data_IF_466016500207
#
_entry.id   IF_466016500207
#
_cell.length_a   1.000
_cell.length_b   1.000
_cell.length_c   1.000
_cell.angle_alpha   90.00
_cell.angle_beta   90.00
_cell.angle_gamma   90.00
#
_symmetry.space_group_name_H-M   'P 1'
#
loop_
_entity.id
_entity.type
_entity.pdbx_description
1 polymer ?
#
# COMPACT_ATOMS: atom_id res chain seq x y z
N UNK A 1 -1.59 18.59 13.23
CA UNK A 1 -1.76 19.05 11.68
C UNK A 1 -1.89 17.68 10.68
N UNK A 2 -3.33 16.62 11.53
CA UNK A 2 -3.15 15.41 10.69
C UNK A 2 -3.58 15.78 9.15
N UNK A 3 -2.39 14.74 8.38
CA UNK A 3 -2.02 14.66 6.91
C UNK A 3 -3.66 13.98 6.30
N UNK A 4 -5.06 14.62 7.02
CA UNK A 4 -6.31 13.60 6.25
C UNK A 4 -6.31 13.54 5.12
N UNK A 5 -5.21 13.21 4.51
CA UNK A 5 -4.94 13.38 2.89
C UNK A 5 -4.95 12.23 1.95
N UNK A 6 -5.14 11.97 1.26
CA UNK A 6 -4.67 10.50 0.35
C UNK A 6 -3.40 10.77 -0.22
N UNK A 7 -2.33 10.75 -0.36
CA UNK A 7 -1.07 10.78 -1.22
C UNK A 7 -0.99 10.13 -2.55
N UNK A 8 -1.32 11.07 -3.62
CA UNK A 8 -1.40 10.16 -5.19
C UNK A 8 -0.19 10.18 -5.16
N UNK A 9 0.41 8.52 -5.72
CA UNK A 9 1.74 8.74 -6.73
C UNK A 9 0.82 8.58 -8.50
N UNK A 10 1.37 8.57 -9.12
CA UNK A 10 1.18 8.72 -10.80
C UNK A 10 2.45 8.26 -11.47
N UNK A 11 2.46 7.12 -12.77
CA UNK A 11 3.67 6.93 -13.52
C UNK A 11 2.76 7.53 -14.78
N UNK A 12 3.80 8.40 -15.41
CA UNK A 12 3.13 8.78 -16.43
C UNK A 12 4.11 8.49 -17.91
N UNK A 13 3.45 7.87 -18.71
CA UNK A 13 4.47 7.85 -20.08
C UNK A 13 3.30 8.89 -21.24
N UNK A 14 4.59 9.88 -21.45
CA UNK A 14 3.98 10.89 -22.48
C UNK A 14 3.02 11.47 -21.51
N UNK A 15 2.01 12.11 -22.29
CA UNK A 15 0.74 12.71 -21.28
C UNK A 15 -0.22 11.83 -20.87
N UNK A 16 0.29 9.99 -20.82
CA UNK A 16 -1.43 9.54 -20.70
C UNK A 16 -0.07 8.79 -19.08
N UNK A 17 -1.60 8.80 -18.18
CA UNK A 17 -1.41 7.96 -17.01
C UNK A 17 -1.15 6.27 -16.69
N UNK A 18 -0.55 5.98 -16.76
CA UNK A 18 0.15 4.74 -16.87
C UNK A 18 0.11 3.69 -15.66
N UNK A 19 0.20 3.86 -14.07
CA UNK A 19 -0.09 3.06 -12.92
C UNK A 19 -0.66 4.68 -11.81
N UNK A 20 -1.16 4.43 -11.22
CA UNK A 20 -1.30 4.99 -9.85
C UNK A 20 -1.18 4.17 -8.66
N UNK A 21 -0.86 4.53 -7.66
CA UNK A 21 -1.05 4.74 -5.95
C UNK A 21 -1.63 5.20 -5.39
N UNK A 22 -2.27 5.04 -4.35
CA UNK A 22 -3.28 5.51 -3.47
C UNK A 22 -2.57 5.48 -2.05
N UNK A 23 -1.70 6.26 -1.70
CA UNK A 23 -1.03 5.71 -0.01
C UNK A 23 -2.17 6.97 1.01
N UNK A 24 -2.52 6.30 1.87
CA UNK A 24 -2.73 7.06 3.13
C UNK A 24 -1.88 6.58 4.28
N UNK A 25 -1.91 7.94 5.66
CA UNK A 25 -1.20 7.98 6.97
C UNK A 25 -2.46 7.58 7.66
N UNK A 26 -2.26 6.30 8.53
CA UNK A 26 -3.04 6.41 9.18
C UNK A 26 -2.55 6.24 10.64
N UNK A 27 -3.08 7.20 12.02
CA UNK A 27 -2.13 7.92 12.84
C UNK A 27 -3.34 7.57 14.06
N UNK A 28 -4.43 6.87 13.72
CA UNK A 28 -5.67 6.75 14.92
C UNK A 28 -6.24 5.57 14.66
N UNK A 29 -6.77 4.55 15.92
CA UNK A 29 -6.84 3.20 16.01
C UNK A 29 -8.53 3.20 15.15
N UNK A 30 -9.23 3.95 15.15
CA UNK A 30 -10.33 3.35 14.00
C UNK A 30 -9.66 3.41 12.67
N UNK A 31 -9.06 4.05 12.01
CA UNK A 31 -8.44 4.08 10.83
C UNK A 31 -7.67 2.42 10.58
N UNK A 32 -7.03 2.80 11.96
CA UNK A 32 -6.12 1.28 11.80
C UNK A 32 -7.00 -0.17 11.58
N UNK A 33 -8.02 -0.09 11.89
CA UNK A 33 -8.82 -1.13 12.57
C UNK A 33 -9.88 -1.49 11.32
N UNK A 34 -10.20 -0.11 10.17
CA UNK A 34 -10.75 -0.32 8.81
C UNK A 34 -9.62 -0.59 8.02
N UNK A 35 -8.35 -0.62 8.16
CA UNK A 35 -7.49 -0.30 6.91
C UNK A 35 -6.54 -1.81 6.99
N UNK A 36 -6.49 -2.23 8.23
CA UNK A 36 -5.39 -2.88 8.40
C UNK A 36 -6.05 -4.26 9.38
N UNK A 37 -6.09 -5.62 9.04
CA UNK A 37 -6.14 -6.75 10.34
C UNK A 37 -5.01 -6.76 11.01
N UNK A 38 -4.67 -6.14 12.14
CA UNK A 38 -3.91 -6.31 13.00
C UNK A 38 -4.40 -7.47 13.99
N UNK A 39 -3.83 -8.41 14.18
CA UNK A 39 -3.86 -9.47 15.54
C UNK A 39 -3.14 -8.86 16.29
N UNK A 40 -2.15 -7.76 16.34
CA UNK A 40 -1.24 -7.45 17.22
C UNK A 40 -1.68 -5.73 18.04
N UNK A 41 -1.95 -6.60 19.43
CA UNK A 41 -2.14 -5.44 20.28
C UNK A 41 -1.15 -4.07 20.59
N UNK A 42 0.06 -4.90 19.92
CA UNK A 42 1.53 -3.76 19.98
C UNK A 42 1.00 -2.39 19.21
N UNK A 43 0.85 -3.00 18.01
CA UNK A 43 0.98 -1.95 16.95
C UNK A 43 -0.59 -0.69 17.50
N UNK A 44 -1.63 -1.27 17.57
CA UNK A 44 -2.41 -0.31 18.13
C UNK A 44 -1.63 0.13 19.56
N UNK A 45 -1.29 -0.10 20.65
CA UNK A 45 -0.47 0.73 22.00
C UNK A 45 0.13 1.76 21.35
N UNK A 46 1.33 1.12 19.93
CA UNK A 46 1.91 2.36 19.49
C UNK A 46 0.92 3.43 18.95
N UNK A 47 0.73 3.36 17.87
CA UNK A 47 -0.67 4.29 17.53
C UNK A 47 -1.09 4.98 18.39
N UNK A 48 -1.82 4.52 19.52
CA UNK A 48 -2.63 5.81 20.93
C UNK A 48 -1.38 6.14 21.69
N UNK A 49 -0.15 5.25 22.09
CA UNK A 49 0.56 5.75 23.20
C UNK A 49 1.93 6.30 22.13
N UNK A 50 2.27 6.30 21.61
CA UNK A 50 3.68 7.14 20.73
C UNK A 50 3.50 7.99 19.75
N UNK A 51 2.23 7.69 19.09
CA UNK A 51 1.60 8.75 17.80
C UNK A 51 2.82 7.77 16.83
N UNK A 52 2.96 6.39 16.28
CA UNK A 52 2.91 5.73 15.04
C UNK A 52 2.33 6.53 14.21
N UNK A 53 3.02 6.74 13.22
CA UNK A 53 2.12 6.69 11.80
C UNK A 53 2.42 6.14 11.14
N UNK A 54 1.47 5.09 10.26
CA UNK A 54 1.32 4.01 9.66
C UNK A 54 0.95 4.38 8.17
N UNK A 55 1.81 4.35 6.81
CA UNK A 55 1.34 3.89 5.71
C UNK A 55 0.67 3.02 5.02
N UNK A 56 -0.55 2.96 4.84
CA UNK A 56 -1.54 2.43 4.45
C UNK A 56 -1.86 2.31 2.98
N UNK A 57 -1.34 1.56 1.65
CA UNK A 57 -1.98 1.42 0.37
C UNK A 57 -3.27 1.37 0.37
N UNK A 58 -4.24 2.17 -0.27
CA UNK A 58 -5.66 2.40 -0.65
C UNK A 58 -6.17 1.52 -1.88
N UNK A 59 -5.05 1.91 -3.00
CA UNK A 59 -5.35 1.90 -4.26
C UNK A 59 -3.62 1.24 -5.06
N UNK A 60 -3.91 0.67 -5.83
CA UNK A 60 -2.39 0.48 -6.51
C UNK A 60 -2.73 -0.52 -8.11
N UNK A 61 -2.73 0.81 -8.98
CA UNK A 61 -3.14 -0.15 -10.46
C UNK A 61 -2.15 0.36 -11.58
N UNK A 62 -1.93 -0.66 -12.37
CA UNK A 62 -1.36 -0.62 -13.66
C UNK A 62 -2.13 -1.10 -14.77
N UNK A 63 -2.47 0.03 -15.71
CA UNK A 63 -2.78 -0.52 -16.87
C UNK A 63 -2.16 -1.35 -17.69
N UNK A 64 -3.77 -2.76 -18.21
CA UNK A 64 -2.78 -3.69 -18.64
C UNK A 64 -1.71 -4.04 -19.64
N UNK A 65 -1.44 -3.12 -20.56
CA UNK A 65 -0.79 -3.23 -21.76
C UNK A 65 0.64 -2.54 -21.34
N UNK A 66 1.00 -1.75 -20.15
CA UNK A 66 1.89 -1.72 -19.39
C UNK A 66 2.50 -2.49 -17.74
N UNK A 67 1.99 -3.67 -17.94
CA UNK A 67 2.22 -4.78 -17.02
C UNK A 67 2.96 -5.37 -17.49
N UNK A 68 3.91 -6.24 -16.29
CA UNK A 68 5.03 -6.87 -16.76
C UNK A 68 6.62 -6.27 -16.89
N UNK A 69 6.59 -5.19 -17.06
CA UNK A 69 7.64 -3.81 -17.19
C UNK A 69 8.22 -3.25 -15.93
N UNK A 70 7.91 -3.74 -14.97
CA UNK A 70 8.42 -2.75 -13.44
C UNK A 70 7.38 -1.95 -13.23
N UNK A 71 6.22 -1.03 -14.04
CA UNK A 71 5.61 -0.04 -13.42
C UNK A 71 4.71 0.00 -12.15
N UNK A 72 4.58 -1.17 -11.82
CA UNK A 72 3.93 -1.44 -10.36
C UNK A 72 4.98 -1.30 -9.81
N UNK A 73 5.92 -1.99 -9.41
CA UNK A 73 7.23 -2.10 -8.56
C UNK A 73 7.72 -1.08 -8.39
N UNK A 74 8.17 0.09 -9.50
CA UNK A 74 8.28 1.23 -9.43
C UNK A 74 7.39 2.02 -8.06
N UNK A 75 6.03 1.82 -8.85
CA UNK A 75 4.75 2.66 -7.49
C UNK A 75 5.34 2.44 -6.10
N UNK A 76 5.70 0.96 -5.53
CA UNK A 76 5.26 0.69 -4.56
C UNK A 76 6.89 1.27 -4.17
N UNK A 77 8.31 0.85 -4.74
CA UNK A 77 9.47 1.53 -4.13
C UNK A 77 9.06 3.08 -3.96
N UNK A 78 8.27 3.91 -4.88
CA UNK A 78 8.04 5.10 -4.46
C UNK A 78 7.42 5.77 -3.10
N UNK A 79 6.29 4.42 -2.75
CA UNK A 79 5.46 4.61 -1.57
C UNK A 79 6.36 4.43 -0.21
N UNK A 80 7.33 2.99 -0.58
CA UNK A 80 8.66 2.98 0.16
C UNK A 80 9.46 3.99 0.91
N UNK A 81 9.77 4.83 0.04
CA UNK A 81 11.09 6.10 -0.08
C UNK A 81 10.06 7.35 0.71
N UNK A 82 8.72 7.24 0.37
CA UNK A 82 7.61 8.08 1.36
C UNK A 82 7.75 8.04 2.54
N UNK A 83 7.49 7.22 2.70
CA UNK A 83 7.10 6.51 4.27
C UNK A 83 8.91 6.09 5.09
N UNK A 84 9.21 6.10 4.46
CA UNK A 84 10.86 6.23 4.58
C UNK A 84 11.24 7.60 4.73
N UNK A 85 10.75 8.89 4.50
CA UNK A 85 11.08 10.33 4.14
C UNK A 85 10.48 10.52 5.66
N UNK A 86 9.13 10.31 5.70
CA UNK A 86 8.25 11.19 6.44
C UNK A 86 7.90 10.29 7.89
N UNK A 87 8.74 9.58 8.09
CA UNK A 87 8.77 8.88 9.42
C UNK A 87 8.02 7.59 9.34
N UNK A 88 6.93 7.26 8.23
CA UNK A 88 6.07 6.66 8.64
C UNK A 88 6.00 5.19 8.96
N UNK A 89 5.75 4.38 9.35
CA UNK A 89 5.78 2.78 9.55
C UNK A 89 4.64 1.91 8.48
N UNK A 90 5.84 1.14 7.76
CA UNK A 90 5.07 0.48 6.70
C UNK A 90 5.80 0.97 5.06
N UNK A 91 5.33 1.46 4.00
CA UNK A 91 3.63 1.11 3.95
C UNK A 91 3.30 -0.25 4.07
N UNK A 92 1.88 -0.93 4.52
CA UNK A 92 0.80 -1.84 3.99
C UNK A 92 -0.02 -1.80 3.57
N UNK A 93 -0.52 -2.65 2.75
CA UNK A 93 -1.84 -2.92 2.04
C UNK A 93 -2.88 -2.97 2.77
N UNK A 94 -3.75 -1.96 2.41
CA UNK A 94 -4.98 -2.05 3.11
C UNK A 94 -6.42 -3.64 2.60
N UNK A 95 -6.89 -4.14 3.63
CA UNK A 95 -7.73 -5.17 3.89
C UNK A 95 -8.67 -5.58 2.47
N UNK A 96 -9.16 -3.90 2.48
CA UNK A 96 -10.21 -3.15 1.41
C UNK A 96 -9.71 -2.87 -0.35
N UNK A 97 -8.44 -3.05 0.04
CA UNK A 97 -7.65 -2.26 -1.46
C UNK A 97 -8.24 -2.94 -2.48
N UNK A 98 -8.45 -1.81 -3.49
CA UNK A 98 -8.94 -2.38 -4.49
C UNK A 98 -8.59 -3.55 -5.85
N UNK A 99 -7.18 -3.69 -5.12
CA UNK A 99 -6.89 -5.54 -5.84
C UNK A 99 -7.90 -6.44 -5.29
N UNK A 100 -8.04 -6.35 -3.97
CA UNK A 100 -8.76 -7.74 -3.42
C UNK A 100 -10.37 -8.14 -3.66
N UNK A 101 -10.75 -6.57 -4.09
CA UNK A 101 -12.29 -6.67 -4.81
C UNK A 101 -13.19 -6.49 -5.92
N UNK A 102 -12.15 -7.59 -7.08
CA UNK A 102 -11.96 -7.00 -8.52
C UNK A 102 -13.32 -7.96 -8.57
N UNK A 103 -14.77 -8.02 -7.92
CA UNK A 103 -15.88 -8.74 -8.06
C UNK A 103 -16.08 -7.95 -9.67
N UNK A 104 -16.20 -8.68 -10.32
CA UNK A 104 -17.04 -7.99 -11.78
C UNK A 104 -16.73 -9.24 -13.44
N UNK A 105 -16.60 -10.23 -13.31
CA UNK A 105 -15.68 -10.97 -14.35
C UNK A 105 -15.34 -11.97 -13.98
N UNK A 106 -16.25 -13.00 -14.05
CA UNK A 106 -16.84 -14.69 -13.38
C UNK A 106 -14.94 -15.39 -13.66
N UNK A 107 -13.91 -15.23 -13.30
CA UNK A 107 -12.87 -15.95 -12.46
C UNK A 107 -12.30 -16.36 -11.04
N UNK A 108 -13.09 -17.34 -10.59
CA UNK A 108 -12.69 -17.58 -9.18
C UNK A 108 -11.57 -18.27 -8.93
N UNK A 109 -10.73 -18.08 -8.66
CA UNK A 109 -8.98 -18.24 -8.21
C UNK A 109 -8.14 -17.18 -8.03
N UNK A 110 -8.63 -16.33 -9.75
CA UNK A 110 -7.62 -15.56 -9.76
C UNK A 110 -6.65 -14.33 -8.80
N UNK A 111 -8.09 -13.84 -7.97
CA UNK A 111 -8.01 -12.66 -7.58
C UNK A 111 -7.33 -12.87 -6.08
N UNK A 112 -7.19 -14.13 -5.56
CA UNK A 112 -6.35 -14.22 -4.39
C UNK A 112 -4.80 -14.59 -4.59
N UNK A 113 -4.64 -14.97 -5.82
CA UNK A 113 -2.95 -15.76 -6.05
C UNK A 113 -2.59 -14.13 -6.23
N UNK A 114 -3.31 -12.79 -6.99
CA UNK A 114 -2.38 -11.51 -7.46
C UNK A 114 -2.27 -10.95 -6.14
N UNK A 115 -3.17 -11.17 -5.00
CA UNK A 115 -2.76 -10.37 -3.48
C UNK A 115 -1.84 -11.17 -2.72
N UNK A 116 -1.63 -12.23 -3.42
CA UNK A 116 -0.65 -13.02 -2.52
C UNK A 116 1.06 -12.38 -3.02
N UNK A 117 0.96 -12.45 -4.63
CA UNK A 117 1.97 -11.96 -5.31
C UNK A 117 1.91 -10.51 -4.99
N UNK A 118 0.96 -9.39 -4.78
CA UNK A 118 1.29 -8.05 -4.31
C UNK A 118 2.06 -7.82 -3.12
N UNK A 119 1.31 -9.12 -1.70
CA UNK A 119 2.35 -8.88 -0.31
C UNK A 119 3.99 -9.10 -1.04
N UNK A 120 3.99 -10.30 -1.18
CA UNK A 120 5.68 -10.55 -1.29
C UNK A 120 6.60 -9.62 -2.57
N UNK A 121 5.84 -9.01 -3.34
CA UNK A 121 6.56 -8.09 -4.08
C UNK A 121 6.73 -6.44 -3.54
N UNK A 122 6.08 -6.39 -2.35
CA UNK A 122 5.92 -4.82 -1.39
C UNK A 122 6.94 -5.91 -0.27
N UNK A 123 7.00 -6.59 0.05
CA UNK A 123 8.12 -7.61 1.20
C UNK A 123 9.07 -7.64 0.34
N UNK A 124 9.20 -7.93 -0.39
CA UNK A 124 10.46 -7.74 -1.47
C UNK A 124 10.96 -6.58 -1.26
N UNK A 125 10.38 -5.12 -2.00
CA UNK A 125 11.01 -3.84 -1.86
C UNK A 125 11.28 -3.43 -0.88
N UNK A 126 10.07 -3.41 0.51
CA UNK A 126 10.55 -3.52 1.77
C UNK A 126 12.23 -3.92 2.23
N UNK A 127 12.83 -5.38 1.96
CA UNK A 127 13.60 -5.79 2.13
C UNK A 127 15.23 -5.00 1.59
N UNK A 128 14.74 -4.48 -0.05
CA UNK A 128 15.43 -4.13 -0.53
C UNK A 128 15.92 -2.51 -0.15
N UNK A 129 14.72 -1.76 0.90
CA UNK A 129 14.96 -0.97 1.11
C UNK A 129 15.69 -0.92 3.06
N UNK A 130 16.16 -2.05 3.56
CA UNK A 130 16.32 -2.25 4.87
C UNK A 130 15.14 -2.44 5.81
N UNK A 131 13.66 -2.25 5.28
CA UNK A 131 12.04 -2.18 6.50
C UNK A 131 11.89 -3.30 6.53
N UNK A 132 12.52 -4.11 7.83
CA UNK A 132 12.05 -5.19 7.77
C UNK A 132 10.33 -5.46 8.58
N UNK A 133 10.04 -6.30 7.79
CA UNK A 133 8.14 -6.54 7.92
C UNK A 133 7.75 -5.92 9.66
N UNK A 134 6.54 -4.68 9.59
CA UNK A 134 5.55 -4.46 10.43
C UNK A 134 4.76 -5.10 11.25
#
# INVERSE_FOLDING_TARGET
>A
MGMDGDLILITKFGYRIIGTLVLRVVDTVSELDEHIFVPEERLRIGVLGNGIKIGVIRAWAVQLQYRGVGVGRSLLEAAVEVSRKTGWRGPVFSVGHATSKWFGLGVGSMGMERYEWAWELLEDVRGEFGIVGG
#
